data_IF_662478173521
#
_entry.id   IF_662478173521
#
_cell.length_a   1.000
_cell.length_b   1.000
_cell.length_c   1.000
_cell.angle_alpha   90.00
_cell.angle_beta   90.00
_cell.angle_gamma   90.00
#
_symmetry.space_group_name_H-M   'P 1'
#
loop_
_entity.id
_entity.type
_entity.pdbx_description
1 polymer ?
#
# COMPACT_ATOMS: atom_id res chain seq x y z
N UNK A 1 -14.23 -0.80 2.08
CA UNK A 1 -13.82 0.05 0.99
C UNK A 1 -14.76 0.69 0.11
N UNK A 2 -15.14 -0.54 -0.85
CA UNK A 2 -16.05 -0.20 -1.87
C UNK A 2 -17.34 1.00 -1.07
N UNK A 3 -18.20 -0.35 -0.66
CA UNK A 3 -19.55 0.88 0.05
C UNK A 3 -18.67 1.84 0.59
N UNK A 4 -17.67 2.57 1.41
CA UNK A 4 -17.24 3.70 2.21
C UNK A 4 -17.04 4.82 0.82
N UNK A 5 -16.54 4.06 -0.38
CA UNK A 5 -16.18 5.10 -1.19
C UNK A 5 -17.26 5.51 -2.56
N UNK A 6 -17.17 4.26 -2.87
CA UNK A 6 -18.56 4.67 -4.21
C UNK A 6 -19.71 4.95 -4.26
N UNK A 7 -20.27 4.19 -2.75
CA UNK A 7 -21.69 3.80 -2.11
C UNK A 7 -21.89 5.59 -1.90
N UNK A 8 -21.11 5.77 -1.04
CA UNK A 8 -21.17 7.15 -0.45
C UNK A 8 -21.19 8.35 -1.35
N UNK A 9 -20.37 8.52 -2.67
CA UNK A 9 -20.46 9.37 -3.49
C UNK A 9 -21.58 9.34 -4.21
N UNK A 10 -22.30 7.74 -4.72
CA UNK A 10 -23.24 8.22 -5.64
C UNK A 10 -24.39 8.71 -4.60
N UNK A 11 -24.61 8.29 -3.15
CA UNK A 11 -25.62 8.97 -2.43
C UNK A 11 -25.36 10.50 -2.31
N UNK A 12 -24.26 11.03 -2.24
CA UNK A 12 -23.73 12.76 -2.24
C UNK A 12 -24.32 13.08 -3.46
N UNK A 13 -23.86 12.78 -4.53
CA UNK A 13 -24.65 13.04 -5.50
C UNK A 13 -26.41 13.34 -5.94
N UNK A 14 -26.72 12.21 -5.28
CA UNK A 14 -28.29 11.68 -5.46
C UNK A 14 -28.69 12.73 -4.68
N UNK A 15 -28.40 12.42 -3.49
CA UNK A 15 -29.26 12.92 -2.11
C UNK A 15 -28.59 13.85 -1.19
N UNK A 16 -27.53 14.21 -1.33
CA UNK A 16 -26.93 15.04 -0.57
C UNK A 16 -26.03 14.45 0.54
N UNK A 17 -24.83 15.38 1.01
CA UNK A 17 -23.77 14.86 2.02
C UNK A 17 -24.64 14.04 2.94
N UNK A 18 -25.55 14.59 3.79
CA UNK A 18 -26.49 14.60 5.17
C UNK A 18 -26.86 12.80 4.65
N UNK A 19 -27.74 12.98 3.72
CA UNK A 19 -27.85 11.37 3.69
C UNK A 19 -26.80 10.18 2.94
N UNK A 20 -25.38 10.81 1.91
CA UNK A 20 -24.96 9.87 2.66
C UNK A 20 -23.75 9.34 3.93
N UNK A 21 -23.84 10.29 4.53
CA UNK A 21 -23.02 10.52 6.19
C UNK A 21 -24.24 9.28 6.74
N UNK A 22 -25.50 9.65 6.94
CA UNK A 22 -26.63 8.83 7.63
C UNK A 22 -26.66 7.33 7.29
N UNK A 23 -26.41 7.14 5.65
CA UNK A 23 -26.14 5.52 5.43
C UNK A 23 -24.88 5.27 6.11
N UNK A 24 -23.73 5.62 5.28
CA UNK A 24 -22.38 4.87 5.94
C UNK A 24 -22.77 4.42 7.81
N UNK A 25 -23.05 5.74 8.41
CA UNK A 25 -23.60 5.89 10.08
C UNK A 25 -23.84 4.00 10.13
N UNK A 26 -25.01 3.84 9.67
CA UNK A 26 -25.77 2.88 9.36
C UNK A 26 -25.25 1.43 9.51
N UNK A 27 -24.42 1.53 8.12
CA UNK A 27 -23.30 0.50 8.02
C UNK A 27 -22.22 -0.09 8.87
N UNK A 28 -22.04 1.16 9.73
CA UNK A 28 -21.10 0.78 10.63
C UNK A 28 -22.09 -0.08 11.89
N UNK A 29 -22.75 -0.23 12.20
CA UNK A 29 -24.03 -1.06 12.54
C UNK A 29 -23.64 -2.83 12.51
N UNK A 30 -23.28 -3.07 11.45
CA UNK A 30 -23.07 -4.29 10.89
C UNK A 30 -21.40 -4.61 11.87
N UNK A 31 -20.62 -3.64 11.88
CA UNK A 31 -19.47 -4.14 12.91
C UNK A 31 -19.87 -4.10 14.38
N UNK A 32 -20.67 -3.39 14.95
CA UNK A 32 -20.93 -3.48 16.33
C UNK A 32 -21.84 -5.14 16.38
N UNK A 33 -23.01 -5.37 15.15
CA UNK A 33 -23.83 -6.93 15.07
C UNK A 33 -22.08 -8.10 15.37
N UNK A 34 -21.39 -7.75 14.69
CA UNK A 34 -19.94 -8.80 14.60
C UNK A 34 -19.39 -8.78 15.62
N UNK A 35 -19.08 -7.88 16.71
CA UNK A 35 -18.54 -7.83 17.90
C UNK A 35 -19.81 -8.36 19.12
N UNK A 36 -21.06 -7.92 18.74
CA UNK A 36 -22.07 -8.74 19.95
C UNK A 36 -22.10 -10.33 19.53
N UNK A 37 -21.95 -11.11 18.37
CA UNK A 37 -22.26 -12.17 17.88
C UNK A 37 -20.42 -12.82 18.33
N UNK A 38 -19.60 -11.93 18.10
CA UNK A 38 -18.38 -12.91 18.23
C UNK A 38 -17.96 -13.47 19.88
N UNK A 39 -17.30 -14.56 19.80
CA UNK A 39 -17.06 -15.43 20.82
C UNK A 39 -16.03 -14.88 21.81
N UNK A 40 -16.49 -14.48 22.58
CA UNK A 40 -15.49 -14.13 23.87
C UNK A 40 -14.44 -15.06 23.86
N UNK A 41 -13.55 -13.93 23.93
CA UNK A 41 -12.14 -14.76 23.97
C UNK A 41 -11.99 -15.00 25.17
N UNK A 42 -11.85 -16.30 25.87
CA UNK A 42 -11.23 -16.39 27.45
C UNK A 42 -9.83 -16.00 27.48
N UNK A 43 -9.61 -15.05 28.10
CA UNK A 43 -7.92 -14.45 28.61
C UNK A 43 -7.71 -15.08 29.51
N UNK A 44 -7.60 -16.23 29.69
CA UNK A 44 -6.66 -16.80 31.32
C UNK A 44 -5.43 -16.07 31.26
N UNK A 45 -5.31 -15.33 30.92
CA UNK A 45 -3.98 -14.31 31.44
C UNK A 45 -4.13 -13.70 32.35
N UNK A 46 -3.87 -13.25 33.08
CA UNK A 46 -3.43 -12.39 34.76
C UNK A 46 -2.89 -11.01 33.72
N UNK A 47 -4.08 -9.98 33.10
CA UNK A 47 -3.85 -8.77 32.53
C UNK A 47 -2.77 -8.13 33.65
N UNK A 48 -1.83 -8.03 33.77
CA UNK A 48 -1.05 -6.85 34.55
C UNK A 48 -1.62 -5.72 34.12
N UNK A 49 -2.24 -4.66 34.88
CA UNK A 49 -2.67 -3.63 34.77
C UNK A 49 -1.14 -3.17 34.52
N UNK A 50 -1.24 -2.47 33.09
CA UNK A 50 0.10 -2.12 32.80
C UNK A 50 -0.18 -0.03 33.01
N UNK A 51 1.09 0.63 33.34
CA UNK A 51 0.81 2.18 33.10
C UNK A 51 0.69 2.15 31.73
N UNK A 52 0.42 3.47 31.06
CA UNK A 52 0.47 3.94 29.80
C UNK A 52 2.02 3.97 29.40
N UNK A 53 2.54 4.79 30.01
CA UNK A 53 4.19 4.18 30.02
C UNK A 53 4.37 3.08 29.38
N UNK A 54 4.57 1.79 29.95
CA UNK A 54 4.37 0.68 30.28
C UNK A 54 4.13 -0.27 28.75
N UNK A 55 3.05 0.12 28.47
CA UNK A 55 2.09 -0.18 27.10
C UNK A 55 3.05 0.07 25.50
N UNK A 56 3.52 1.38 26.10
CA UNK A 56 4.58 1.80 25.15
C UNK A 56 6.08 0.83 25.19
N UNK A 57 6.42 1.14 26.10
CA UNK A 57 8.06 0.82 26.48
C UNK A 57 8.17 -0.55 26.21
N UNK A 58 7.22 -1.53 27.14
CA UNK A 58 7.28 -3.21 27.20
C UNK A 58 7.39 -3.89 25.15
N UNK A 59 6.57 -3.49 24.87
CA UNK A 59 6.67 -3.83 23.13
C UNK A 59 7.82 -3.65 22.58
N UNK A 60 7.67 -2.28 22.84
CA UNK A 60 9.42 -1.80 22.08
C UNK A 60 10.75 -2.88 22.82
N UNK A 61 10.67 -2.86 23.52
CA UNK A 61 12.17 -3.69 24.62
C UNK A 61 11.59 -5.31 24.11
N UNK A 62 10.49 -5.85 24.12
CA UNK A 62 10.23 -6.87 23.88
C UNK A 62 10.94 -7.41 22.25
N UNK A 63 10.15 -6.23 21.08
CA UNK A 63 10.81 -6.30 20.01
C UNK A 63 12.49 -6.19 20.30
N UNK A 64 12.95 -5.46 20.54
CA UNK A 64 14.33 -5.20 20.97
C UNK A 64 15.45 -6.39 21.43
N UNK A 65 14.90 -7.19 22.42
CA UNK A 65 15.51 -8.38 23.03
C UNK A 65 14.97 -9.39 21.93
N UNK A 66 13.94 -9.37 21.36
CA UNK A 66 14.02 -10.85 20.24
C UNK A 66 14.93 -10.89 19.38
N UNK A 67 15.25 -9.50 18.71
CA UNK A 67 15.86 -9.33 16.90
C UNK A 67 17.40 -8.74 17.53
N UNK A 68 17.95 -8.66 18.66
CA UNK A 68 18.89 -7.74 19.20
C UNK A 68 18.49 -6.38 17.96
N UNK A 69 19.76 -5.57 18.46
CA UNK A 69 20.06 -4.04 18.16
C UNK A 69 20.32 -4.10 15.99
N UNK A 70 21.06 -4.86 15.93
CA UNK A 70 21.64 -5.38 14.83
C UNK A 70 20.45 -5.22 13.56
N UNK A 71 20.04 -6.81 14.09
CA UNK A 71 18.64 -7.12 13.28
C UNK A 71 17.19 -6.41 13.33
N UNK A 72 16.83 -5.42 14.41
CA UNK A 72 15.69 -5.26 14.69
C UNK A 72 16.05 -3.93 13.91
N UNK A 73 16.88 -2.73 13.87
CA UNK A 73 17.51 -1.92 12.91
C UNK A 73 16.81 -2.39 11.65
N UNK A 74 17.33 -3.39 11.02
CA UNK A 74 17.55 -3.82 9.75
C UNK A 74 15.72 -4.34 9.19
N UNK A 75 15.12 -5.04 9.92
CA UNK A 75 13.88 -5.20 9.82
C UNK A 75 12.92 -4.06 9.65
N UNK A 76 13.35 -2.95 10.75
CA UNK A 76 12.60 -1.66 10.93
C UNK A 76 13.10 -0.94 9.57
N UNK A 77 14.77 -1.10 8.74
CA UNK A 77 14.59 -0.48 7.45
C UNK A 77 13.81 -0.97 6.50
N UNK A 78 13.07 -2.37 6.55
CA UNK A 78 12.75 -3.16 5.53
C UNK A 78 11.32 -2.27 5.54
N UNK A 79 10.93 -2.53 6.60
CA UNK A 79 9.44 -1.50 6.83
C UNK A 79 9.04 -0.44 6.68
N UNK A 80 10.48 0.15 6.58
CA UNK A 80 10.31 1.73 6.36
C UNK A 80 10.52 2.42 4.83
N UNK A 81 11.05 1.20 4.52
CA UNK A 81 11.33 1.66 2.64
C UNK A 81 10.31 0.60 1.86
N UNK A 82 9.83 -0.30 2.37
CA UNK A 82 8.82 -1.28 1.27
C UNK A 82 8.25 -0.71 0.98
N UNK A 83 6.85 0.04 1.44
CA UNK A 83 6.37 1.02 0.48
C UNK A 83 6.40 2.32 0.21
N UNK A 84 7.96 2.58 0.09
CA UNK A 84 8.11 4.29 0.17
C UNK A 84 7.83 4.85 -1.32
N UNK A 85 7.56 4.05 -2.37
CA UNK A 85 7.64 4.38 -3.71
C UNK A 85 6.36 4.96 -3.84
N UNK A 86 5.16 3.81 -3.65
CA UNK A 86 3.49 4.27 -3.75
C UNK A 86 3.60 5.13 -2.50
N UNK A 87 3.73 5.66 -1.69
CA UNK A 87 3.35 6.52 -0.62
C UNK A 87 4.04 7.71 -1.42
N UNK A 88 5.07 7.66 -1.71
CA UNK A 88 5.34 9.07 -2.44
C UNK A 88 4.71 9.21 -3.70
N UNK A 89 4.37 8.14 -4.83
CA UNK A 89 4.12 9.00 -5.56
C UNK A 89 2.63 9.37 -5.88
N UNK A 90 1.65 8.24 -5.03
CA UNK A 90 0.28 7.99 -4.76
C UNK A 90 -0.20 9.49 -4.58
N UNK A 91 0.05 10.84 -3.98
CA UNK A 91 -0.26 11.79 -4.36
C UNK A 91 -0.37 12.64 -5.51
N UNK A 92 0.80 12.13 -6.95
CA UNK A 92 0.77 12.88 -7.59
C UNK A 92 0.04 11.95 -9.03
N UNK A 93 -0.49 10.69 -8.85
CA UNK A 93 -1.10 10.60 -9.78
C UNK A 93 -2.45 10.89 -10.43
N UNK A 94 -3.28 11.75 -9.58
CA UNK A 94 -3.94 12.20 -9.90
C UNK A 94 -3.68 13.45 -11.10
N UNK A 95 -3.08 14.53 -10.57
CA UNK A 95 -2.04 15.37 -11.03
C UNK A 95 -1.87 14.78 -12.61
N UNK A 96 -1.17 13.99 -12.39
CA UNK A 96 -0.23 13.03 -13.64
C UNK A 96 -1.40 12.88 -14.74
N UNK A 97 -2.36 12.01 -14.45
CA UNK A 97 -3.15 11.87 -15.12
C UNK A 97 -4.11 12.98 -15.99
N UNK A 98 -4.38 14.03 -14.90
CA UNK A 98 -5.43 15.13 -15.81
C UNK A 98 -3.81 16.21 -16.73
N UNK A 99 -2.51 16.23 -16.16
CA UNK A 99 -1.83 16.63 -17.10
C UNK A 99 -1.76 16.35 -18.18
N UNK A 100 -1.63 14.38 -18.39
CA UNK A 100 -1.76 13.64 -19.78
C UNK A 100 -2.78 13.92 -20.37
N UNK A 101 -3.60 14.93 -20.04
CA UNK A 101 -5.32 15.16 -20.70
C UNK A 101 -6.42 14.30 -20.47
N UNK A 102 -6.19 13.46 -19.53
CA UNK A 102 -7.42 12.08 -18.93
C UNK A 102 -7.99 12.91 -18.88
N UNK A 103 -9.63 12.68 -19.28
CA UNK A 103 -10.40 13.21 -18.59
C UNK A 103 -11.36 12.61 -17.06
N UNK A 104 -11.96 13.35 -16.49
CA UNK A 104 -12.32 12.58 -14.81
C UNK A 104 -13.03 11.21 -15.17
N UNK A 105 -13.85 11.37 -16.13
CA UNK A 105 -14.55 10.23 -16.50
C UNK A 105 -13.63 8.82 -16.72
N UNK A 106 -12.56 9.44 -17.48
CA UNK A 106 -11.88 8.05 -17.82
C UNK A 106 -10.87 7.66 -16.76
N UNK A 107 -10.30 8.28 -16.08
CA UNK A 107 -9.81 8.30 -14.55
C UNK A 107 -10.51 7.54 -13.93
N UNK A 108 -11.80 8.02 -13.56
CA UNK A 108 -12.74 7.33 -12.50
C UNK A 108 -13.00 5.82 -13.21
N UNK A 109 -13.38 6.15 -14.26
CA UNK A 109 -13.83 4.05 -14.91
C UNK A 109 -12.40 3.47 -14.50
N UNK A 110 -11.17 3.78 -15.10
CA UNK A 110 -9.87 3.40 -14.98
C UNK A 110 -9.62 2.60 -13.22
N UNK A 111 -9.63 3.84 -12.31
CA UNK A 111 -8.63 3.82 -11.05
C UNK A 111 -9.80 2.98 -10.68
N UNK A 112 -11.25 3.53 -10.76
CA UNK A 112 -12.40 2.73 -10.00
C UNK A 112 -12.53 1.20 -10.30
N UNK A 113 -12.83 1.02 -11.53
CA UNK A 113 -12.82 -0.45 -12.03
C UNK A 113 -11.90 -1.10 -12.26
N UNK A 114 -11.71 -1.19 -13.44
CA UNK A 114 -9.79 -1.63 -13.65
C UNK A 114 -9.19 -2.06 -12.38
N UNK A 115 -8.48 -0.91 -11.61
CA UNK A 115 -7.80 -0.77 -10.24
C UNK A 115 -8.70 -1.63 -9.24
N UNK A 116 -9.38 -1.37 -8.70
CA UNK A 116 -10.68 -2.13 -8.23
C UNK A 116 -10.07 -3.95 -8.66
N UNK A 117 -10.96 -4.69 -9.61
CA UNK A 117 -10.39 -5.84 -9.99
C UNK A 117 -8.85 -6.42 -9.63
N UNK A 118 -8.04 -5.33 -10.33
CA UNK A 118 -7.15 -6.30 -10.45
C UNK A 118 -6.07 -6.21 -9.25
N UNK A 119 -6.23 -5.18 -8.14
CA UNK A 119 -6.23 -5.09 -7.03
C UNK A 119 -6.84 -6.39 -5.78
N UNK A 120 -7.89 -7.17 -6.24
CA UNK A 120 -8.49 -8.04 -5.69
C UNK A 120 -7.60 -9.36 -6.42
N UNK A 121 -6.94 -9.20 -7.62
CA UNK A 121 -6.82 -10.60 -8.06
C UNK A 121 -5.46 -10.52 -7.25
N UNK A 122 -4.70 -9.24 -7.33
CA UNK A 122 -3.52 -9.00 -6.83
C UNK A 122 -3.28 -9.65 -5.01
N UNK A 123 -4.32 -9.41 -4.09
CA UNK A 123 -4.32 -9.86 -3.04
C UNK A 123 -4.60 -11.37 -3.11
N UNK A 124 -5.12 -12.18 -4.11
CA UNK A 124 -5.00 -13.64 -4.33
C UNK A 124 -3.78 -14.31 -4.41
N UNK A 125 -3.25 -13.64 -5.50
CA UNK A 125 -1.98 -13.74 -6.02
C UNK A 125 -0.94 -13.36 -5.11
N UNK A 126 -0.96 -13.23 -4.00
CA UNK A 126 0.28 -12.82 -3.03
C UNK A 126 0.05 -13.96 -2.14
N UNK A 127 -1.37 -13.85 -1.33
CA UNK A 127 -1.32 -15.52 -0.71
C UNK A 127 -0.84 -16.67 -1.94
N UNK A 128 -1.30 -16.94 -2.97
CA UNK A 128 -0.57 -17.55 -3.51
C UNK A 128 0.67 -18.00 -3.43
N UNK A 129 1.61 -16.63 -3.55
CA UNK A 129 3.22 -16.63 -3.69
C UNK A 129 3.89 -16.89 -2.68
N UNK A 130 3.08 -16.34 -1.48
CA UNK A 130 3.95 -16.69 -0.15
C UNK A 130 3.57 -17.89 -0.01
N UNK A 131 2.71 -18.68 -0.53
CA UNK A 131 2.64 -20.25 0.02
C UNK A 131 3.29 -21.29 -0.83
N UNK A 132 3.85 -21.00 -1.81
CA UNK A 132 4.89 -21.32 -2.90
C UNK A 132 6.12 -21.15 -2.85
N UNK A 133 6.37 -19.70 -2.87
CA UNK A 133 8.03 -19.54 -2.36
C UNK A 133 8.10 -19.19 -1.40
N UNK A 134 7.37 -18.55 -0.37
CA UNK A 134 7.94 -18.35 1.05
C UNK A 134 7.90 -16.94 1.03
N UNK A 135 8.08 -16.56 2.17
CA UNK A 135 7.97 -15.02 2.98
C UNK A 135 9.11 -14.10 2.00
N UNK A 136 9.92 -14.67 2.12
CA UNK A 136 11.22 -14.05 1.67
C UNK A 136 11.49 -13.93 -0.23
N UNK A 137 11.20 -15.18 -0.71
CA UNK A 137 11.06 -14.56 -2.21
C UNK A 137 9.84 -13.69 -2.66
N UNK A 138 8.70 -13.62 -1.75
CA UNK A 138 7.48 -13.00 -2.31
C UNK A 138 7.88 -11.05 -1.63
N UNK A 139 8.64 -10.87 -0.80
CA UNK A 139 8.98 -9.47 -0.57
C UNK A 139 9.55 -9.00 -1.45
N UNK A 140 11.01 -9.89 -1.94
CA UNK A 140 11.87 -9.55 -3.20
C UNK A 140 10.98 -9.33 -4.75
N UNK A 141 9.88 -10.37 -4.65
CA UNK A 141 8.84 -10.34 -6.27
C UNK A 141 8.08 -8.96 -5.81
N UNK A 142 7.73 -9.02 -5.13
CA UNK A 142 6.26 -7.50 -4.35
C UNK A 142 7.24 -6.55 -4.90
N UNK A 143 8.55 -5.92 -3.83
CA UNK A 143 9.03 -5.09 -4.54
C UNK A 143 9.75 -4.90 -6.35
N UNK A 144 10.14 -5.84 -6.75
CA UNK A 144 10.50 -5.92 -8.16
C UNK A 144 9.28 -5.17 -8.76
N UNK A 145 7.90 -5.84 -8.48
CA UNK A 145 7.38 -5.25 -9.27
C UNK A 145 6.21 -4.29 -9.47
N UNK A 146 6.44 -3.86 -7.72
CA UNK A 146 6.22 -2.25 -7.83
C UNK A 146 6.85 -1.39 -8.81
N UNK A 147 8.29 -2.08 -8.58
CA UNK A 147 9.41 -1.18 -8.94
C UNK A 147 9.26 -0.99 -10.47
N UNK A 148 8.91 -2.19 -11.52
CA UNK A 148 8.64 -1.69 -12.43
C UNK A 148 7.72 -1.43 -13.04
N UNK A 149 6.37 -1.60 -12.12
CA UNK A 149 5.10 -1.06 -12.76
C UNK A 149 5.09 0.43 -12.51
N UNK A 150 5.66 1.05 -11.53
CA UNK A 150 5.99 2.13 -11.48
C UNK A 150 6.74 2.90 -12.56
N UNK A 151 7.87 2.32 -13.15
CA UNK A 151 8.61 2.48 -14.12
C UNK A 151 7.48 2.39 -15.19
N UNK A 152 6.61 1.55 -15.51
CA UNK A 152 5.77 1.84 -16.61
C UNK A 152 4.85 3.24 -16.47
N UNK A 153 4.77 3.61 -15.46
CA UNK A 153 4.36 5.19 -15.66
C UNK A 153 4.63 6.28 -16.60
N UNK A 154 6.23 5.75 -16.24
CA UNK A 154 7.35 7.04 -17.12
C UNK A 154 7.06 6.68 -19.12
N UNK A 155 6.11 5.58 -19.20
CA UNK A 155 5.92 5.26 -20.91
C UNK A 155 4.44 5.73 -20.93
N UNK A 156 3.70 5.90 -20.33
CA UNK A 156 2.76 6.78 -20.41
C UNK A 156 2.61 7.90 -20.47
N UNK A 157 4.02 8.54 -20.08
CA UNK A 157 4.20 9.98 -19.87
C UNK A 157 4.85 10.76 -21.55
N UNK A 158 5.14 9.80 -22.11
CA UNK A 158 5.93 10.15 -23.29
C UNK A 158 5.20 9.09 -24.21
N UNK A 159 3.96 8.83 -24.03
CA UNK A 159 3.29 7.80 -25.43
C UNK A 159 2.25 8.41 -25.58
N UNK A 160 1.64 7.97 -26.67
CA UNK A 160 0.68 8.64 -27.10
C UNK A 160 -0.62 7.53 -27.07
N UNK A 161 -1.54 8.03 -26.57
CA UNK A 161 -2.87 7.00 -25.90
C UNK A 161 -3.68 6.21 -27.20
N UNK A 162 -3.87 4.86 -27.01
CA UNK A 162 -4.47 4.45 -27.74
C UNK A 162 -6.06 4.17 -27.20
N UNK A 163 -6.83 3.77 -27.44
CA UNK A 163 -8.85 4.11 -27.07
C UNK A 163 -9.25 2.72 -27.72
N UNK A 164 -9.50 2.05 -26.47
CA UNK A 164 -10.73 0.89 -27.12
C UNK A 164 -11.84 1.51 -26.71
N UNK A 165 -13.01 0.95 -27.39
CA UNK A 165 -14.43 1.29 -27.72
C UNK A 165 -15.19 -0.43 -26.66
N UNK A 166 -15.46 0.15 -25.50
CA UNK A 166 -16.26 -1.30 -24.99
C UNK A 166 -18.05 -1.36 -24.62
N UNK A 167 -18.61 -0.95 -25.81
CA UNK A 167 -20.18 -0.33 -26.09
C UNK A 167 -19.74 0.91 -26.27
N UNK A 168 -20.66 1.89 -25.28
CA UNK A 168 -20.01 3.06 -25.57
C UNK A 168 -19.55 3.85 -24.81
N UNK A 169 -18.52 2.83 -24.22
CA UNK A 169 -16.99 3.75 -23.23
C UNK A 169 -15.85 3.56 -24.04
N UNK A 170 -14.97 4.54 -24.52
CA UNK A 170 -13.86 4.87 -24.39
C UNK A 170 -13.10 4.53 -23.42
N UNK A 171 -12.30 3.86 -23.33
CA UNK A 171 -10.93 3.53 -22.72
C UNK A 171 -9.91 3.46 -22.80
N UNK A 172 -8.88 4.41 -22.41
CA UNK A 172 -7.44 4.57 -22.51
C UNK A 172 -6.94 2.73 -22.34
N UNK A 173 -6.15 2.55 -23.53
CA UNK A 173 -5.90 1.37 -23.38
C UNK A 173 -4.54 1.04 -22.52
N UNK A 174 -3.80 2.19 -22.51
CA UNK A 174 -2.00 1.80 -21.79
C UNK A 174 -2.42 2.74 -20.61
N UNK A 175 -2.90 3.08 -20.23
CA UNK A 175 -3.18 3.51 -18.90
C UNK A 175 -4.17 2.64 -18.11
N UNK A 176 -5.05 1.84 -18.89
CA UNK A 176 -5.75 0.72 -18.16
C UNK A 176 -4.58 -0.37 -18.16
N UNK A 177 -4.24 -1.05 -18.69
CA UNK A 177 -3.15 -1.79 -18.89
C UNK A 177 -2.26 -1.26 -17.53
N UNK A 178 -1.52 -0.05 -17.44
CA UNK A 178 -0.36 -0.10 -16.64
C UNK A 178 -1.29 -0.02 -14.85
N UNK A 179 -2.27 0.76 -14.60
CA UNK A 179 -2.77 1.07 -14.03
C UNK A 179 -3.65 -0.63 -13.52
N UNK A 180 -4.12 -1.41 -14.28
CA UNK A 180 -4.06 -2.97 -13.53
C UNK A 180 -3.10 -3.49 -13.08
N UNK A 181 -1.91 -3.54 -13.88
CA UNK A 181 -0.51 -4.16 -13.49
C UNK A 181 0.08 -3.17 -11.91
N UNK A 182 -0.09 -2.32 -12.13
CA UNK A 182 -0.02 -1.54 -10.91
C UNK A 182 -0.43 -2.28 -9.73
N UNK A 183 -1.96 -2.30 -10.06
CA UNK A 183 -2.86 -2.19 -8.93
C UNK A 183 -2.97 -4.21 -8.92
N UNK A 184 -2.59 -5.17 -9.34
CA UNK A 184 -1.87 -6.28 -8.99
C UNK A 184 -0.86 -6.35 -8.20
N UNK A 185 0.20 -5.70 -8.70
CA UNK A 185 1.42 -5.43 -7.52
C UNK A 185 1.28 -4.83 -6.29
N UNK A 186 0.00 -4.02 -6.39
CA UNK A 186 -0.13 -3.22 -5.13
C UNK A 186 -0.64 -4.21 -4.34
N UNK A 187 -1.77 -5.02 -4.74
CA UNK A 187 -2.32 -6.43 -3.86
C UNK A 187 -1.66 -7.07 -3.41
N UNK A 188 -0.23 -7.80 -4.39
CA UNK A 188 0.96 -8.52 -3.91
C UNK A 188 1.45 -8.51 -2.56
N UNK A 189 1.75 -6.35 -2.99
CA UNK A 189 2.95 -6.39 -1.68
C UNK A 189 1.94 -5.87 -0.65
N UNK A 190 0.71 -5.63 -0.66
CA UNK A 190 -0.60 -5.38 0.50
C UNK A 190 -0.14 -6.82 1.57
N UNK A 191 -0.40 -7.92 0.64
CA UNK A 191 -0.81 -9.24 1.52
C UNK A 191 0.39 -9.60 1.63
N UNK A 192 1.77 -9.32 1.55
CA UNK A 192 2.93 -9.95 1.47
C UNK A 192 3.41 -9.18 2.79
N UNK A 193 3.17 -7.49 3.08
CA UNK A 193 3.64 -6.72 3.43
C UNK A 193 3.09 -6.80 5.23
N UNK A 194 1.33 -7.13 5.16
CA UNK A 194 0.80 -7.86 5.93
C UNK A 194 1.28 -8.73 6.65
N UNK A 195 1.83 -10.16 6.05
CA UNK A 195 2.52 -11.10 6.41
C UNK A 195 3.48 -10.81 6.82
N UNK A 196 4.57 -9.79 6.74
CA UNK A 196 5.68 -10.02 6.96
C UNK A 196 5.58 -8.83 8.22
N UNK A 197 4.38 -7.76 8.74
CA UNK A 197 4.43 -7.29 9.61
C UNK A 197 3.89 -8.38 11.09
N UNK A 198 2.71 -9.23 10.35
CA UNK A 198 2.60 -9.80 11.35
C UNK A 198 3.09 -10.97 11.93
N UNK A 199 4.50 -11.43 11.21
CA UNK A 199 5.28 -12.39 11.27
C UNK A 199 6.18 -11.89 12.64
N UNK A 200 6.50 -10.72 12.45
CA UNK A 200 7.50 -10.12 13.81
C UNK A 200 6.72 -9.76 14.38
N UNK A 201 5.50 -9.39 15.03
CA UNK A 201 5.21 -9.10 16.31
C UNK A 201 5.05 -10.21 17.66
N UNK A 202 4.75 -10.46 18.84
CA UNK A 202 4.93 -11.45 19.56
C UNK A 202 3.14 -11.73 20.09
N UNK A 203 2.84 -12.36 20.13
CA UNK A 203 1.49 -13.19 20.69
C UNK A 203 1.37 -12.21 22.11
N UNK A 204 1.85 -11.78 22.95
CA UNK A 204 1.93 -10.93 24.20
C UNK A 204 1.73 -9.63 23.37
N UNK A 205 2.57 -8.85 22.81
CA UNK A 205 2.20 -7.40 22.24
C UNK A 205 1.53 -7.83 20.94
N UNK A 206 0.54 -8.33 20.46
CA UNK A 206 0.51 -8.46 18.98
C UNK A 206 -0.19 -6.97 18.55
N UNK A 207 -1.31 -6.20 19.05
CA UNK A 207 -1.86 -5.13 19.24
C UNK A 207 -1.13 -4.10 18.42
N UNK A 208 0.02 -3.76 20.15
CA UNK A 208 0.50 -2.53 20.01
C UNK A 208 1.85 -2.73 19.14
N UNK A 209 2.63 -3.85 18.80
CA UNK A 209 4.18 -4.15 17.84
C UNK A 209 3.23 -3.82 16.50
N UNK A 210 2.05 -4.44 16.14
CA UNK A 210 1.65 -4.22 14.77
C UNK A 210 0.96 -2.55 14.71
N UNK A 211 0.60 -2.12 15.81
CA UNK A 211 0.41 -0.33 15.12
C UNK A 211 1.50 0.74 15.34
N UNK A 212 2.73 -0.22 16.07
CA UNK A 212 3.81 0.85 16.19
C UNK A 212 4.24 0.39 14.77
N UNK A 213 4.28 -0.67 14.14
CA UNK A 213 5.05 -1.39 12.77
C UNK A 213 4.48 -0.56 11.49
N UNK A 214 3.38 -0.25 11.83
CA UNK A 214 2.57 0.06 10.82
C UNK A 214 2.64 1.83 10.83
N UNK A 215 2.34 2.02 11.58
CA UNK A 215 2.99 3.75 12.13
C UNK A 215 3.93 3.95 11.32
N UNK A 216 5.02 3.32 11.98
CA UNK A 216 6.51 3.58 11.54
C UNK A 216 6.89 3.14 10.14
N UNK A 217 6.08 2.34 9.32
CA UNK A 217 6.07 1.89 7.96
C UNK A 217 5.82 3.25 7.03
N UNK A 218 4.74 3.99 8.05
CA UNK A 218 3.91 4.96 7.32
C UNK A 218 4.89 6.45 7.20
N UNK A 219 5.57 6.59 8.75
CA UNK A 219 6.20 7.95 8.86
C UNK A 219 7.27 8.01 7.51
N UNK A 220 8.18 7.45 6.86
CA UNK A 220 8.86 8.31 6.23
C UNK A 220 8.16 8.45 5.03
N UNK A 221 6.85 7.13 4.38
CA UNK A 221 6.46 7.55 2.70
C UNK A 221 5.96 8.99 3.22
N UNK A 222 5.10 9.59 4.20
CA UNK A 222 3.78 10.43 4.50
C UNK A 222 5.42 11.76 4.57
N UNK A 223 6.46 11.58 5.09
CA UNK A 223 7.50 12.85 5.21
C UNK A 223 8.02 13.33 3.61
N UNK A 224 8.46 12.07 2.93
CA UNK A 224 8.58 12.22 1.66
C UNK A 224 7.87 12.57 0.77
N UNK A 225 6.58 12.03 0.91
CA UNK A 225 5.26 11.93 0.19
C UNK A 225 4.71 13.41 0.22
N UNK A 226 5.32 14.53 1.31
CA UNK A 226 4.50 15.42 1.34
C UNK A 226 5.75 16.93 0.20
N UNK A 227 6.75 16.43 -0.15
CA UNK A 227 7.51 16.80 -1.06
C UNK A 227 7.17 16.10 -2.41
N UNK A 228 6.41 15.40 -2.97
CA UNK A 228 6.40 14.38 -4.18
C UNK A 228 5.93 15.69 -5.46
N UNK A 229 4.91 17.18 -4.92
CA UNK A 229 4.55 18.10 -5.57
C UNK A 229 6.32 18.86 -6.34
N UNK A 230 6.55 19.33 -5.36
CA UNK A 230 8.09 19.86 -5.25
C UNK A 230 9.12 19.23 -6.53
N UNK A 231 9.13 17.64 -6.42
CA UNK A 231 10.04 16.62 -7.34
C UNK A 231 9.43 16.91 -8.62
N UNK A 232 8.11 16.49 -8.75
CA UNK A 232 6.95 16.43 -9.76
C UNK A 232 7.83 18.09 -10.58
N UNK A 233 7.01 19.13 -10.27
CA UNK A 233 7.46 20.51 -10.65
C UNK A 233 8.86 20.98 -11.11
N UNK A 234 10.31 20.26 -10.03
CA UNK A 234 11.66 20.64 -10.66
C UNK A 234 12.35 19.56 -11.67
N UNK A 235 11.37 18.45 -11.99
CA UNK A 235 11.55 17.49 -12.99
C UNK A 235 11.11 18.32 -14.19
N UNK A 236 9.75 18.67 -13.92
CA UNK A 236 8.99 19.89 -15.60
C UNK A 236 9.47 20.73 -15.48
N UNK A 237 10.69 21.73 -14.94
CA UNK A 237 10.94 22.86 -15.14
C UNK A 237 12.22 22.84 -15.84
N UNK A 238 13.13 21.03 -15.53
CA UNK A 238 14.12 20.73 -16.07
C UNK A 238 13.94 20.39 -17.60
N UNK A 239 12.86 19.73 -17.97
CA UNK A 239 12.68 19.20 -18.99
C UNK A 239 11.46 20.03 -19.84
N UNK A 240 10.11 19.23 -19.75
CA UNK A 240 9.00 19.53 -20.65
C UNK A 240 8.00 19.14 -19.46
N UNK A 241 6.35 19.57 -19.82
CA UNK A 241 5.72 18.51 -18.95
C UNK A 241 6.26 17.08 -18.79
N UNK A 242 6.07 16.32 -20.18
CA UNK A 242 5.70 14.85 -20.58
C UNK A 242 7.15 14.33 -19.93
N UNK A 243 8.58 15.28 -20.09
CA UNK A 243 9.64 14.42 -20.14
C UNK A 243 9.55 14.28 -18.47
N UNK A 244 9.06 15.48 -17.64
CA UNK A 244 8.91 15.53 -15.88
C UNK A 244 8.15 14.86 -15.89
N UNK A 245 7.56 14.43 -16.20
CA UNK A 245 6.78 13.09 -15.19
C UNK A 245 7.24 11.60 -15.57
N UNK A 246 8.16 11.55 -16.93
CA UNK A 246 8.76 10.25 -17.13
C UNK A 246 10.07 10.33 -16.16
N UNK A 247 10.89 11.17 -16.06
CA UNK A 247 11.62 11.44 -15.08
C UNK A 247 11.24 11.35 -13.60
N UNK A 248 10.37 11.44 -12.70
CA UNK A 248 9.43 11.83 -12.04
C UNK A 248 9.11 10.37 -11.18
N UNK A 249 8.32 9.59 -11.85
CA UNK A 249 8.48 7.99 -12.08
C UNK A 249 9.72 7.10 -12.41
N UNK A 250 10.43 7.70 -13.26
CA UNK A 250 11.55 6.65 -13.47
C UNK A 250 12.38 6.96 -11.74
N UNK A 251 12.64 8.00 -11.28
CA UNK A 251 13.25 8.38 -9.78
C UNK A 251 12.29 7.36 -8.40
N UNK A 252 10.81 7.63 -8.41
CA UNK A 252 10.17 7.05 -7.63
C UNK A 252 10.19 5.54 -7.28
N UNK A 253 10.56 4.94 -8.86
CA UNK A 253 10.64 3.21 -8.90
C UNK A 253 11.93 2.87 -8.17
N UNK A 254 13.24 3.98 -8.33
CA UNK A 254 14.10 3.71 -7.46
C UNK A 254 14.23 3.89 -6.28
N UNK A 255 13.38 4.57 -5.57
CA UNK A 255 12.97 4.68 -4.27
C UNK A 255 12.74 3.06 -3.38
N UNK A 256 12.01 2.03 -4.53
CA UNK A 256 12.39 0.33 -3.92
C UNK A 256 13.56 -0.25 -3.92
N UNK A 257 14.65 0.48 -4.70
CA UNK A 257 16.10 -0.17 -4.22
C UNK A 257 16.65 -0.20 -3.10
N UNK A 258 16.73 0.63 -2.33
CA UNK A 258 16.65 0.17 -0.63
C UNK A 258 16.37 -0.76 0.08
N UNK A 259 14.53 -1.27 -0.45
CA UNK A 259 14.19 -2.42 0.28
C UNK A 259 14.29 -3.33 -0.60
N UNK A 260 14.71 -3.52 -1.33
CA UNK A 260 15.00 -5.15 -2.03
C UNK A 260 16.79 -4.84 -1.41
N UNK A 261 17.83 -4.19 -1.10
CA UNK A 261 18.99 -4.51 -0.53
C UNK A 261 18.58 -4.90 0.75
N UNK A 262 17.95 -4.38 1.64
CA UNK A 262 17.57 -4.64 2.98
C UNK A 262 17.09 -5.71 2.96
N UNK A 263 16.57 -6.72 2.26
CA UNK A 263 15.90 -7.68 2.21
C UNK A 263 16.83 -8.63 1.38
N UNK A 264 17.61 -8.23 0.83
CA UNK A 264 18.62 -9.01 0.55
C UNK A 264 19.90 -9.86 1.29
N UNK A 265 20.26 -8.58 2.50
CA UNK A 265 21.27 -9.06 3.17
C UNK A 265 20.58 -9.95 4.39
N UNK A 266 19.26 -9.43 4.84
CA UNK A 266 18.56 -10.11 5.73
C UNK A 266 17.90 -11.52 5.31
N UNK A 267 18.67 -12.08 4.50
CA UNK A 267 18.11 -13.46 3.58
C UNK A 267 18.21 -14.47 5.07
N UNK A 268 19.38 -14.51 5.77
CA UNK A 268 19.37 -15.72 6.58
C UNK A 268 18.68 -16.12 7.54
N UNK A 269 17.82 -14.52 8.24
CA UNK A 269 16.92 -14.39 8.25
C UNK A 269 15.39 -14.61 8.28
N UNK A 270 14.74 -14.55 6.73
CA UNK A 270 13.98 -15.43 6.66
C UNK A 270 14.01 -16.86 6.22
N UNK A 271 15.22 -17.05 5.71
CA UNK A 271 15.27 -18.58 5.65
C UNK A 271 15.63 -19.60 6.82
N UNK A 272 15.95 -19.01 7.76
CA UNK A 272 16.47 -19.88 9.08
C UNK A 272 15.43 -19.73 10.28
N UNK A 273 14.74 -19.08 10.27
CA UNK A 273 13.53 -18.63 11.07
C UNK A 273 11.79 -19.14 10.57
N UNK A 274 12.25 -20.67 11.30
CA UNK A 274 11.00 -21.55 10.81
C UNK A 274 9.91 -21.37 11.75
N UNK A 275 9.70 -20.20 11.70
CA UNK A 275 8.33 -19.92 12.60
C UNK A 275 7.82 -18.35 11.57
N UNK A 276 8.61 -18.30 10.59
CA UNK A 276 7.92 -17.85 8.97
C UNK A 276 7.48 -18.59 8.11
#
# INVERSE_FOLDING_TARGET
ILAATSLALILADNYGWSASYEVMGLLMLTGLIGVVISKKENINTQLEILNFKDSFIKPIKDFGSRYGFYLASLLLLIVATYRLTDIVMGPMANPFYLDMGYSLTEIGSVVKIVALIASVIGVFLGGILIKKIGLYYSLLTGAFLVMMTNACFSYVAISQEEYILLGSIKMPLKLSLIVGLDSIAAGIVGTVNITFLTSMVSKKYTAVQYALLTSFMMLPGKFFGGFSGLLASYFQEMSNLNYGWMYFYLFTSLLTVPSIIFIMVNKNFFINDKSI
#
